data_IF_717141081654
#
_entry.id   IF_717141081654
#
_cell.length_a   1.000
_cell.length_b   1.000
_cell.length_c   1.000
_cell.angle_alpha   90.00
_cell.angle_beta   90.00
_cell.angle_gamma   90.00
#
_symmetry.space_group_name_H-M   'P 1'
#
loop_
_entity.id
_entity.type
_entity.pdbx_description
1 polymer ?
#
# COMPACT_ATOMS: atom_id res chain seq x y z
N UNK A 1 -9.90 -5.12 -7.90
CA UNK A 1 -9.03 -4.53 -8.09
C UNK A 1 -7.59 -4.55 -8.21
N UNK A 2 -7.12 -4.53 -9.19
CA UNK A 2 -5.19 -4.68 -9.18
C UNK A 2 -4.63 -3.33 -9.22
N UNK A 3 -3.22 -3.11 -8.52
CA UNK A 3 -2.54 -2.23 -8.93
C UNK A 3 -2.40 -1.71 -10.35
N UNK A 4 -2.17 -2.42 -11.62
CA UNK A 4 -2.28 -2.02 -12.97
C UNK A 4 -3.63 -1.37 -12.86
N UNK A 5 -4.84 -1.51 -12.56
CA UNK A 5 -6.07 -0.93 -12.75
C UNK A 5 -5.92 0.16 -12.83
N UNK A 6 -5.53 0.63 -11.74
CA UNK A 6 -5.83 2.37 -11.28
C UNK A 6 -4.35 3.09 -11.08
N UNK A 7 -3.22 2.35 -11.37
CA UNK A 7 -1.77 3.46 -11.71
C UNK A 7 -1.71 4.20 -12.92
N UNK A 8 -1.44 5.40 -12.61
CA UNK A 8 -0.91 5.83 -13.55
C UNK A 8 -0.01 5.69 -14.71
N UNK A 9 -0.02 5.25 -15.89
CA UNK A 9 1.10 5.00 -16.82
C UNK A 9 2.30 5.82 -17.13
N UNK A 10 2.18 6.90 -17.18
CA UNK A 10 3.02 8.09 -17.59
C UNK A 10 3.35 8.67 -16.28
N UNK A 11 4.27 8.10 -16.22
CA UNK A 11 5.47 7.91 -14.86
C UNK A 11 7.04 9.21 -15.23
N UNK A 12 6.57 10.23 -14.97
CA UNK A 12 8.09 10.90 -15.10
C UNK A 12 9.41 10.77 -14.32
N UNK A 13 10.63 10.16 -14.84
CA UNK A 13 11.62 10.35 -14.22
C UNK A 13 12.56 11.18 -14.45
N UNK A 14 13.83 11.03 -13.06
CA UNK A 14 15.41 11.82 -13.63
C UNK A 14 16.12 11.02 -12.79
N UNK A 15 17.28 11.02 -13.35
CA UNK A 15 18.53 10.95 -12.97
C UNK A 15 19.14 11.50 -11.64
N UNK A 16 19.77 9.96 -10.65
CA UNK A 16 20.31 10.94 -9.53
C UNK A 16 20.96 11.83 -9.37
N UNK A 17 22.11 11.89 -11.09
CA UNK A 17 22.77 13.21 -10.50
C UNK A 17 22.20 14.45 -11.25
N UNK A 18 21.43 14.55 -11.41
CA UNK A 18 20.51 15.74 -11.19
C UNK A 18 20.45 16.50 -10.51
N UNK A 19 20.43 18.16 -10.67
CA UNK A 19 20.01 18.73 -8.96
C UNK A 19 18.94 18.87 -9.06
N UNK A 20 18.73 18.90 -7.32
CA UNK A 20 16.94 19.20 -6.53
C UNK A 20 17.08 20.44 -7.17
N UNK A 21 17.43 21.25 -8.18
CA UNK A 21 16.55 22.57 -8.98
C UNK A 21 16.21 21.80 -10.14
N UNK A 22 16.97 21.22 -10.62
CA UNK A 22 16.01 20.50 -12.09
C UNK A 22 15.14 19.67 -11.69
N UNK A 23 15.02 18.99 -10.71
CA UNK A 23 13.92 18.01 -10.08
C UNK A 23 12.78 19.12 -9.40
N UNK A 24 12.92 20.13 -8.82
CA UNK A 24 11.84 20.81 -8.34
C UNK A 24 11.35 21.62 -9.72
N UNK A 25 12.11 22.05 -10.76
CA UNK A 25 11.35 22.96 -12.05
C UNK A 25 10.69 21.73 -12.46
N UNK A 26 10.87 20.02 -12.79
CA UNK A 26 10.58 19.09 -12.93
C UNK A 26 8.85 18.63 -13.19
N UNK A 27 8.50 19.08 -10.90
CA UNK A 27 8.22 18.87 -10.67
C UNK A 27 6.57 20.06 -10.40
N UNK A 28 7.20 21.13 -10.68
CA UNK A 28 6.17 22.17 -11.02
C UNK A 28 5.71 22.21 -12.34
N UNK A 29 6.91 21.95 -13.73
CA UNK A 29 6.55 21.99 -15.17
C UNK A 29 5.10 21.08 -15.07
N UNK A 30 4.92 20.11 -14.61
CA UNK A 30 4.28 18.81 -14.53
C UNK A 30 3.09 18.81 -14.01
N UNK A 31 3.37 19.81 -12.93
CA UNK A 31 2.29 19.51 -11.92
C UNK A 31 2.29 18.18 -10.99
N UNK A 32 3.54 17.34 -10.42
CA UNK A 32 3.68 16.17 -9.99
C UNK A 32 4.21 16.68 -8.56
N UNK A 33 4.24 15.96 -7.34
CA UNK A 33 4.52 16.03 -6.60
C UNK A 33 5.91 15.05 -6.21
N UNK A 34 5.87 13.82 -6.91
CA UNK A 34 7.15 12.76 -6.85
C UNK A 34 8.03 12.92 -8.02
N UNK A 35 9.21 11.92 -8.30
CA UNK A 35 9.61 11.82 -9.70
C UNK A 35 10.31 10.10 -8.94
N UNK A 36 10.06 9.30 -10.18
CA UNK A 36 11.24 8.37 -9.89
C UNK A 36 12.56 8.93 -10.61
N UNK A 37 13.17 7.99 -9.53
CA UNK A 37 14.94 8.53 -9.92
C UNK A 37 15.16 6.92 -10.23
N UNK A 38 15.68 7.31 -11.19
CA UNK A 38 16.51 6.53 -12.69
C UNK A 38 17.50 5.22 -12.34
N UNK A 39 17.93 3.89 -12.28
CA UNK A 39 18.54 3.04 -12.23
C UNK A 39 20.12 3.19 -12.39
N UNK A 40 21.42 3.60 -11.98
CA UNK A 40 22.44 3.98 -12.78
C UNK A 40 22.89 2.62 -13.62
N UNK A 41 22.60 1.66 -13.61
CA UNK A 41 22.71 0.41 -14.32
C UNK A 41 21.94 -0.99 -13.83
N UNK A 42 22.56 -1.88 -14.87
CA UNK A 42 21.28 -3.03 -14.69
C UNK A 42 21.39 -3.55 -13.11
N UNK A 43 20.42 -3.62 -12.89
CA UNK A 43 20.21 -4.43 -11.37
C UNK A 43 20.35 -3.40 -9.93
N UNK A 44 20.26 -2.21 -10.33
CA UNK A 44 20.53 -1.24 -9.78
C UNK A 44 18.77 -0.52 -9.37
N UNK A 45 18.53 -0.43 -8.01
CA UNK A 45 17.18 -0.64 -7.92
C UNK A 45 16.81 0.90 -7.79
N UNK A 46 15.38 0.70 -8.39
CA UNK A 46 14.91 2.50 -8.51
C UNK A 46 14.96 3.34 -6.91
N UNK A 47 14.73 4.42 -7.50
CA UNK A 47 14.83 5.44 -6.44
C UNK A 47 13.48 6.25 -6.99
N UNK A 48 13.25 7.51 -5.43
CA UNK A 48 12.08 7.99 -5.69
C UNK A 48 12.93 9.19 -4.90
N UNK A 49 12.20 10.44 -5.64
CA UNK A 49 12.53 12.27 -4.54
C UNK A 49 11.17 12.52 -4.90
N UNK A 50 10.50 12.88 -3.79
CA UNK A 50 9.49 13.63 -3.09
C UNK A 50 9.32 15.02 -3.00
N UNK A 51 8.27 15.96 -3.29
CA UNK A 51 7.89 17.76 -2.43
C UNK A 51 8.23 17.70 -1.08
N UNK A 52 7.98 16.29 -0.30
CA UNK A 52 8.36 16.24 1.02
C UNK A 52 9.93 16.14 1.72
N UNK A 53 10.53 15.44 0.15
CA UNK A 53 11.81 15.29 0.60
C UNK A 53 12.59 16.58 0.19
N UNK A 54 12.47 17.29 -0.34
CA UNK A 54 13.27 18.37 -0.92
C UNK A 54 12.90 19.53 0.10
N UNK A 55 11.29 19.93 0.74
CA UNK A 55 11.46 20.66 1.64
C UNK A 55 11.75 21.06 2.68
N UNK A 56 11.57 18.75 3.11
CA UNK A 56 12.35 18.61 4.89
C UNK A 56 13.76 18.52 4.73
N UNK A 57 14.32 18.11 3.70
CA UNK A 57 16.25 17.87 3.83
C UNK A 57 16.70 18.78 2.76
N UNK A 58 16.90 19.91 1.68
CA UNK A 58 16.95 21.07 1.19
C UNK A 58 16.41 22.33 2.19
N UNK A 59 15.07 22.80 1.88
CA UNK A 59 14.65 24.26 1.76
C UNK A 59 14.85 24.45 3.60
N UNK A 60 14.73 23.12 4.27
CA UNK A 60 14.27 22.99 6.16
C UNK A 60 15.73 23.74 6.77
N UNK A 61 16.53 23.19 5.99
CA UNK A 61 17.86 23.22 6.45
C UNK A 61 19.07 23.98 5.63
N UNK A 62 18.18 25.26 4.85
CA UNK A 62 18.38 26.42 3.56
C UNK A 62 19.74 25.87 2.88
N UNK A 63 20.06 24.80 2.66
CA UNK A 63 20.52 24.16 1.53
C UNK A 63 20.35 24.90 0.05
N UNK A 64 21.86 24.56 -0.77
CA UNK A 64 21.38 25.29 -1.94
C UNK A 64 20.81 24.58 -3.12
N UNK A 65 19.70 24.04 -3.86
CA UNK A 65 19.32 22.91 -4.82
C UNK A 65 19.95 23.11 -5.71
N UNK A 66 20.60 23.95 -6.37
CA UNK A 66 21.53 24.39 -7.32
C UNK A 66 22.74 23.59 -7.20
N UNK A 67 22.89 23.33 -6.17
CA UNK A 67 24.47 22.25 -5.92
C UNK A 67 24.57 21.06 -5.32
N UNK A 68 22.91 20.73 -4.93
CA UNK A 68 22.81 19.18 -4.03
C UNK A 68 22.22 18.61 -5.40
N UNK A 69 22.77 17.63 -5.35
CA UNK A 69 22.03 16.46 -5.98
C UNK A 69 20.95 15.56 -5.87
N UNK A 70 20.27 14.74 -6.36
CA UNK A 70 18.83 14.04 -6.03
C UNK A 70 19.02 13.21 -5.21
N UNK A 71 20.59 12.68 -5.83
CA UNK A 71 21.17 11.04 -4.81
C UNK A 71 21.62 11.52 -3.69
N UNK A 72 21.38 12.62 -2.92
CA UNK A 72 21.77 12.72 -1.79
C UNK A 72 20.69 13.22 -1.08
N UNK A 73 19.15 13.12 -1.33
CA UNK A 73 17.90 13.22 -0.44
C UNK A 73 17.07 12.27 -1.02
N UNK A 74 17.30 11.88 -2.27
CA UNK A 74 16.08 10.34 -2.62
C UNK A 74 16.19 9.71 -1.48
N UNK A 75 15.20 8.93 -1.72
CA UNK A 75 15.11 7.37 -1.23
C UNK A 75 15.63 6.39 -1.77
N UNK A 76 15.65 5.15 -1.85
CA UNK A 76 16.23 3.93 -2.43
C UNK A 76 16.97 3.04 -1.60
N UNK A 77 16.90 1.82 -1.96
CA UNK A 77 15.70 1.84 -2.78
C UNK A 77 14.24 2.09 -2.48
N UNK A 78 13.60 2.31 -3.26
CA UNK A 78 12.23 3.15 -2.98
C UNK A 78 11.11 1.81 -3.13
N UNK A 79 10.34 1.84 -2.23
CA UNK A 79 9.14 0.52 -1.87
C UNK A 79 8.11 0.33 -3.17
N UNK A 80 8.22 -0.37 -4.16
CA UNK A 80 7.59 -1.03 -5.50
C UNK A 80 6.50 -2.02 -4.96
N UNK A 81 5.25 -2.05 -6.13
CA UNK A 81 4.56 -2.51 -6.58
C UNK A 81 4.80 -3.66 -7.34
N UNK A 82 3.93 -4.61 -7.21
CA UNK A 82 3.48 -5.45 -7.59
C UNK A 82 2.20 -5.42 -8.81
N UNK A 83 1.95 -5.14 -10.01
CA UNK A 83 1.01 -4.62 -10.92
C UNK A 83 -0.32 -5.80 -10.67
N UNK A 84 0.07 -6.78 -10.24
CA UNK A 84 -1.12 -7.78 -9.28
C UNK A 84 -1.64 -7.59 -8.00
N UNK A 85 -1.01 -6.56 -7.53
CA UNK A 85 -1.31 -6.52 -6.34
C UNK A 85 -2.78 -6.12 -5.81
N UNK A 86 -3.67 -6.52 -4.96
CA UNK A 86 -4.94 -5.86 -4.94
C UNK A 86 -4.74 -4.30 -4.06
N UNK A 87 -5.49 -3.79 -4.85
CA UNK A 87 -5.73 -2.04 -4.29
C UNK A 87 -5.77 -2.03 -2.58
N UNK A 88 -6.44 -2.78 -1.78
CA UNK A 88 -6.44 -2.91 -0.41
C UNK A 88 -5.34 -2.91 0.10
N UNK A 89 -4.46 -3.97 -0.40
CA UNK A 89 -3.19 -4.26 -0.37
C UNK A 89 -1.95 -3.37 -0.26
N UNK A 90 -2.11 -2.71 -1.47
CA UNK A 90 -1.80 -1.19 -1.58
C UNK A 90 -1.97 -0.07 -0.77
N UNK A 91 -3.06 -0.39 0.02
CA UNK A 91 -3.45 0.54 0.94
C UNK A 91 -2.75 0.34 2.24
N UNK A 92 -2.76 -0.86 2.35
CA UNK A 92 -2.73 -1.23 3.79
C UNK A 92 -0.62 -1.08 3.47
N UNK A 93 -0.08 -1.53 2.73
CA UNK A 93 1.42 -1.34 2.56
C UNK A 93 1.88 0.34 2.52
N UNK A 94 0.74 1.25 2.16
CA UNK A 94 0.87 2.44 2.23
C UNK A 94 0.63 2.97 4.01
N UNK A 95 -0.38 2.60 4.47
CA UNK A 95 -0.45 3.11 5.52
C UNK A 95 0.68 1.95 6.36
N UNK A 96 1.04 1.27 6.49
CA UNK A 96 2.31 0.36 7.41
C UNK A 96 3.62 1.12 7.68
N UNK A 97 3.77 1.73 5.81
CA UNK A 97 5.21 1.95 5.88
C UNK A 97 5.11 3.41 5.71
N UNK A 98 4.30 4.10 5.81
CA UNK A 98 3.82 5.67 5.91
C UNK A 98 3.98 6.47 4.53
N UNK A 99 4.28 5.61 3.55
CA UNK A 99 4.31 6.31 2.08
C UNK A 99 2.53 6.47 1.63
N UNK A 100 2.85 7.40 0.22
CA UNK A 100 1.37 7.87 -0.26
C UNK A 100 1.69 7.24 -1.41
N UNK A 101 2.28 7.00 -2.23
CA UNK A 101 3.30 6.52 -3.55
C UNK A 101 4.16 5.82 -3.74
N UNK A 102 3.94 4.85 -4.68
CA UNK A 102 4.78 3.70 -5.12
C UNK A 102 4.68 3.46 -6.46
N UNK A 103 6.01 2.95 -7.19
CA UNK A 103 5.99 2.87 -8.45
C UNK A 103 5.62 1.62 -8.80
N UNK A 104 4.69 0.94 -10.19
CA UNK A 104 4.56 -0.31 -9.99
C UNK A 104 5.62 -1.08 -10.96
N UNK A 105 6.35 -1.86 -10.96
CA UNK A 105 7.68 -2.52 -11.60
C UNK A 105 7.29 -4.46 -11.45
N UNK A 106 7.34 -4.37 -12.65
CA UNK A 106 7.44 -5.73 -13.29
C UNK A 106 8.23 -6.39 -14.48
N UNK A 107 9.85 -6.30 -13.91
CA UNK A 107 10.77 -6.14 -14.93
C UNK A 107 11.13 -4.73 -15.55
N UNK A 108 10.01 -4.00 -15.53
CA UNK A 108 10.58 -2.68 -16.09
C UNK A 108 9.25 -1.88 -15.36
N UNK A 109 9.78 -0.64 -15.42
CA UNK A 109 8.29 0.49 -14.73
C UNK A 109 7.11 0.55 -15.51
N UNK A 110 6.38 0.06 -14.92
CA UNK A 110 4.80 0.19 -15.96
C UNK A 110 4.03 1.46 -14.98
N UNK A 111 4.07 2.27 -13.97
CA UNK A 111 3.94 3.22 -13.34
C UNK A 111 3.54 3.78 -12.07
N UNK A 112 2.82 4.49 -11.52
CA UNK A 112 2.92 4.65 -10.20
C UNK A 112 1.50 4.84 -10.00
N UNK A 113 1.56 4.13 -8.35
CA UNK A 113 0.09 4.52 -7.73
C UNK A 113 0.54 5.28 -6.19
N UNK A 114 -0.98 6.43 -6.78
CA UNK A 114 -0.47 6.61 -5.11
C UNK A 114 -1.70 7.16 -4.40
N UNK A 115 -1.87 7.67 -3.25
CA UNK A 115 -2.97 7.48 -2.47
C UNK A 115 -4.28 8.11 -2.82
N UNK A 116 -4.04 9.23 -3.98
CA UNK A 116 -5.22 9.96 -4.59
C UNK A 116 -5.50 8.97 -5.68
N UNK A 117 -4.56 7.84 -6.34
CA UNK A 117 -5.42 6.80 -7.09
C UNK A 117 -6.21 6.24 -6.56
N UNK A 118 -6.11 6.05 -5.26
CA UNK A 118 -6.93 4.96 -4.36
C UNK A 118 -7.89 4.95 -4.02
N UNK A 119 -8.13 6.56 -3.65
CA UNK A 119 -9.32 7.68 -3.87
C UNK A 119 -10.16 7.50 -4.83
N UNK A 120 -9.70 7.91 -5.72
CA UNK A 120 -10.38 8.51 -7.13
C UNK A 120 -10.52 6.97 -7.97
N UNK A 121 -10.04 5.93 -8.39
CA UNK A 121 -10.13 4.90 -8.81
C UNK A 121 -10.12 4.02 -8.69
N UNK A 122 -10.41 3.65 -7.33
CA UNK A 122 -10.78 2.52 -6.72
C UNK A 122 -12.27 2.34 -6.32
N UNK A 123 -13.29 0.95 -5.97
CA UNK A 123 -14.69 1.20 -5.61
C UNK A 123 -14.32 0.80 -4.10
N UNK A 124 -14.00 1.47 -3.41
CA UNK A 124 -13.69 1.46 -2.07
C UNK A 124 -14.63 1.54 -1.21
N UNK A 125 -15.66 2.70 -1.83
CA UNK A 125 -16.35 3.02 -1.16
C UNK A 125 -17.59 2.44 -1.71
N UNK A 126 -18.12 2.41 -2.99
CA UNK A 126 -19.19 1.69 -3.17
C UNK A 126 -19.34 -0.11 -2.82
N UNK A 127 -17.92 -0.58 -2.56
CA UNK A 127 -17.97 -2.03 -2.24
C UNK A 127 -16.59 -1.73 -1.15
N UNK A 128 -17.05 -1.22 -0.20
CA UNK A 128 -16.23 -1.56 0.68
C UNK A 128 -16.13 -2.91 1.24
N UNK A 129 -14.33 -3.84 0.80
CA UNK A 129 -14.07 -4.75 1.31
C UNK A 129 -14.03 -4.93 2.64
N UNK A 130 -14.72 -5.54 3.21
CA UNK A 130 -14.45 -5.98 4.66
C UNK A 130 -13.46 -6.90 4.30
N UNK A 131 -12.23 -6.37 4.42
CA UNK A 131 -10.62 -7.29 4.39
C UNK A 131 -10.32 -8.13 5.70
N UNK A 132 -10.18 -9.01 5.26
CA UNK A 132 -9.74 -10.01 6.25
C UNK A 132 -10.71 -11.40 6.69
N UNK A 133 -11.32 -11.75 7.11
CA UNK A 133 -12.09 -12.77 7.94
C UNK A 133 -12.77 -13.46 6.65
N UNK A 134 -13.29 -12.61 5.77
CA UNK A 134 -13.98 -13.11 4.62
C UNK A 134 -13.53 -13.81 3.70
N UNK A 135 -12.29 -12.67 3.47
CA UNK A 135 -11.36 -13.23 2.00
C UNK A 135 -10.95 -14.49 2.74
N UNK A 136 -10.32 -14.73 3.60
CA UNK A 136 -9.54 -15.84 4.09
C UNK A 136 -10.34 -17.37 4.47
N UNK A 137 -12.05 -16.72 5.03
CA UNK A 137 -12.78 -17.74 4.79
C UNK A 137 -13.10 -17.82 3.32
N UNK A 138 -13.13 -17.44 2.38
CA UNK A 138 -13.27 -17.94 0.84
C UNK A 138 -11.87 -18.58 0.56
N UNK A 139 -10.86 -18.28 0.66
CA UNK A 139 -9.49 -19.21 0.58
C UNK A 139 -9.87 -20.45 1.24
N UNK A 140 -9.84 -20.10 2.19
CA UNK A 140 -9.67 -21.70 3.17
C UNK A 140 -10.70 -22.53 2.75
N UNK A 141 -12.14 -22.01 2.43
CA UNK A 141 -12.95 -22.74 1.23
C UNK A 141 -12.59 -23.49 0.27
N UNK A 142 -12.20 -23.01 -0.89
CA UNK A 142 -11.27 -23.47 -1.93
C UNK A 142 -10.36 -24.54 -1.72
N UNK A 143 -9.77 -24.21 -0.29
CA UNK A 143 -8.56 -25.09 -0.31
C UNK A 143 -8.97 -26.09 0.17
N UNK A 144 -10.15 -26.20 1.17
CA UNK A 144 -10.70 -27.44 1.74
C UNK A 144 -11.63 -28.05 0.75
N UNK A 145 -12.20 -27.94 -0.43
CA UNK A 145 -12.57 -28.49 -1.33
C UNK A 145 -11.51 -28.90 -2.38
N UNK A 146 -10.04 -28.55 -2.55
CA UNK A 146 -9.47 -29.13 -3.53
C UNK A 146 -8.39 -30.12 -3.10
N UNK A 147 -8.32 -30.29 -1.30
CA UNK A 147 -7.59 -31.19 -0.56
C UNK A 147 -8.56 -32.27 -0.39
N UNK A 148 -9.90 -31.97 0.04
CA UNK A 148 -10.78 -33.14 0.12
C UNK A 148 -10.84 -33.68 -2.01
N UNK A 149 -11.10 -33.12 -2.60
CA UNK A 149 -11.26 -33.55 -3.88
C UNK A 149 -10.04 -34.62 -4.70
N UNK A 150 -8.39 -34.26 -3.75
CA UNK A 150 -7.29 -35.09 -4.13
C UNK A 150 -7.24 -35.73 -3.43
N UNK A 151 -7.43 -35.76 -1.97
CA UNK A 151 -6.82 -36.85 -1.04
C UNK A 151 -7.90 -37.42 -0.26
N UNK A 152 -9.56 -37.54 -0.96
CA UNK A 152 -10.76 -37.91 -0.76
C UNK A 152 -11.39 -37.20 0.73
N UNK A 153 -12.60 -37.47 0.54
CA UNK A 153 -13.53 -37.01 1.66
C UNK A 153 -13.39 -37.00 3.14
N UNK A 154 -13.23 -38.37 2.93
CA UNK A 154 -12.77 -39.01 4.74
C UNK A 154 -11.25 -38.96 5.07
N UNK A 155 -10.73 -38.22 4.07
CA UNK A 155 -9.08 -38.27 5.07
C UNK A 155 -8.98 -37.44 5.69
N UNK A 156 -7.68 -37.61 6.59
CA UNK A 156 -7.42 -36.57 7.96
C UNK A 156 -6.96 -35.42 7.52
N UNK A 157 -6.65 -34.95 6.18
CA UNK A 157 -6.20 -33.99 5.64
C UNK A 157 -7.29 -32.79 5.50
N UNK A 158 -8.40 -33.66 4.53
CA UNK A 158 -9.66 -33.42 4.18
C UNK A 158 -10.08 -32.66 5.22
N UNK A 159 -10.44 -33.39 6.35
CA UNK A 159 -11.00 -32.80 7.78
C UNK A 159 -10.26 -31.45 8.44
N UNK A 160 -8.92 -31.69 8.60
CA UNK A 160 -8.12 -30.71 9.21
C UNK A 160 -8.36 -29.31 8.09
N UNK A 161 -8.20 -29.57 6.98
CA UNK A 161 -8.67 -28.18 5.93
C UNK A 161 -10.13 -27.33 6.70
N UNK A 162 -11.73 -28.27 6.83
CA UNK A 162 -12.57 -28.02 7.21
C UNK A 162 -12.60 -27.58 8.25
N UNK A 163 -11.74 -27.97 9.54
CA UNK A 163 -11.50 -27.56 11.04
C UNK A 163 -10.99 -25.67 11.11
N UNK A 164 -10.09 -25.98 9.33
CA UNK A 164 -9.42 -24.15 9.58
C UNK A 164 -10.40 -23.15 9.47
N UNK A 165 -11.09 -23.73 8.25
CA UNK A 165 -12.32 -23.02 7.76
C UNK A 165 -13.75 -22.75 9.07
N UNK A 166 -13.98 -23.93 9.33
CA UNK A 166 -14.76 -23.56 11.19
C UNK A 166 -14.08 -22.48 11.34
N UNK A 167 -12.85 -22.50 12.38
CA UNK A 167 -12.10 -21.77 13.32
C UNK A 167 -12.03 -19.86 12.72
N UNK A 168 -12.07 -19.89 10.97
CA UNK A 168 -12.18 -18.63 10.87
C UNK A 168 -13.40 -18.20 10.69
N UNK A 169 -14.52 -19.42 10.72
CA UNK A 169 -15.73 -18.70 10.62
C UNK A 169 -16.50 -18.26 12.44
N UNK A 170 -15.39 -18.97 13.07
CA UNK A 170 -15.94 -18.50 14.62
C UNK A 170 -15.62 -17.14 14.59
N UNK A 171 -13.81 -17.22 14.32
CA UNK A 171 -13.37 -15.69 14.76
C UNK A 171 -14.26 -14.70 13.74
N UNK A 172 -14.37 -14.89 12.54
CA UNK A 172 -15.59 -13.74 11.89
C UNK A 172 -17.05 -13.61 12.44
N UNK A 173 -17.76 -14.68 13.12
CA UNK A 173 -19.12 -14.40 14.42
C UNK A 173 -18.90 -13.79 15.36
N UNK A 174 -18.04 -13.91 15.95
CA UNK A 174 -17.40 -13.10 17.46
C UNK A 174 -17.01 -11.35 16.95
N UNK A 175 -16.36 -10.90 15.98
CA UNK A 175 -16.35 -9.88 15.64
C UNK A 175 -16.90 -9.05 15.15
N UNK A 176 -18.37 -9.82 14.69
CA UNK A 176 -19.63 -9.36 13.89
C UNK A 176 -20.36 -9.09 15.72
N UNK A 177 -20.10 -9.91 16.20
CA UNK A 177 -21.40 -9.33 17.76
C UNK A 177 -20.24 -8.49 18.42
N UNK A 178 -19.29 -8.23 18.43
CA UNK A 178 -18.44 -7.24 18.96
C UNK A 178 -19.51 -6.06 18.55
N UNK A 179 -18.76 -5.88 16.91
CA UNK A 179 -19.64 -4.50 16.53
C UNK A 179 -20.94 -4.06 16.62
N UNK A 180 -21.57 -5.39 16.68
CA UNK A 180 -23.34 -5.15 17.24
C UNK A 180 -23.57 -4.32 18.52
N UNK A 181 -22.77 -5.17 19.22
CA UNK A 181 -23.16 -5.06 20.85
C UNK A 181 -22.23 -3.61 21.21
N UNK A 182 -21.25 -3.28 20.26
CA UNK A 182 -20.41 -2.23 20.80
C UNK A 182 -21.13 -1.18 20.37
N UNK A 183 -21.92 -0.63 19.59
CA UNK A 183 -22.50 0.38 18.75
C UNK A 183 -21.67 1.28 18.31
N UNK A 184 -19.96 0.82 18.38
CA UNK A 184 -18.99 1.72 17.86
C UNK A 184 -18.75 1.66 16.32
N UNK A 185 -18.00 2.55 15.90
CA UNK A 185 -17.70 2.25 14.89
C UNK A 185 -16.17 1.09 14.88
N UNK A 186 -15.91 1.45 13.45
CA UNK A 186 -14.44 0.08 13.28
C UNK A 186 -13.48 1.11 13.73
N UNK A 187 -13.11 2.22 14.08
CA UNK A 187 -12.50 3.00 14.29
C UNK A 187 -12.55 3.12 15.67
N UNK A 188 -13.56 3.51 16.73
CA UNK A 188 -13.81 3.84 17.45
C UNK A 188 -13.12 2.54 18.35
N UNK A 189 -13.25 1.34 17.90
CA UNK A 189 -13.17 -0.39 18.29
C UNK A 189 -11.43 0.03 18.50
N UNK A 190 -10.78 0.44 17.11
CA UNK A 190 -9.24 0.61 16.71
C UNK A 190 -8.53 1.23 17.97
N UNK A 191 -9.16 2.46 18.17
CA UNK A 191 -8.92 3.37 18.60
C UNK A 191 -9.07 3.06 20.89
N UNK A 192 -9.96 2.87 21.04
CA UNK A 192 -9.95 1.60 22.05
C UNK A 192 -8.59 0.42 22.53
N UNK A 193 -8.39 -0.29 21.28
CA UNK A 193 -7.33 -1.52 21.33
C UNK A 193 -5.96 -0.85 21.75
N UNK A 194 -6.23 0.60 20.87
CA UNK A 194 -4.49 0.99 20.35
C UNK A 194 -4.65 2.78 21.67
N UNK A 195 -4.73 3.16 22.00
CA UNK A 195 -5.04 4.69 22.65
C UNK A 195 -3.87 5.36 22.42
N UNK A 196 -2.90 4.47 21.97
CA UNK A 196 -1.43 5.80 21.93
C UNK A 196 -1.05 5.72 20.39
N UNK A 197 -2.04 5.65 19.23
CA UNK A 197 -2.29 5.27 18.16
C UNK A 197 -2.51 7.27 17.75
N UNK A 198 -1.72 7.79 16.97
CA UNK A 198 -1.60 9.31 16.48
C UNK A 198 -2.88 9.80 16.41
N UNK A 199 -3.68 8.78 15.25
CA UNK A 199 -4.57 9.19 14.91
C UNK A 199 -5.78 8.83 15.82
N UNK A 200 -5.99 8.19 17.22
CA UNK A 200 -6.91 8.12 17.85
C UNK A 200 -6.83 9.79 19.22
N UNK A 201 -5.70 10.67 18.37
CA UNK A 201 -5.71 11.31 20.03
C UNK A 201 -6.27 12.96 19.15
N UNK A 202 -7.06 12.79 18.05
CA UNK A 202 -7.53 14.22 17.25
C UNK A 202 -8.70 14.70 17.69
N UNK A 203 -9.43 13.91 18.55
CA UNK A 203 -11.08 14.09 18.77
C UNK A 203 -11.11 14.44 20.45
N UNK A 204 -10.36 15.30 21.09
CA UNK A 204 -10.66 15.62 22.61
C UNK A 204 -10.46 16.92 22.69
N UNK A 205 -10.97 17.29 21.26
CA UNK A 205 -10.97 18.98 21.51
C UNK A 205 -12.51 19.30 20.68
#
# INVERSE_FOLDING_TARGET
MKASDIMTKEVVTISGSATVADAVKLLKDKGLRALIVEPRYSGDPYGMISETDIVYKVAAHGHDPKTMHVYQIMTKPCIVLNPDLGVEYVARLFANTRIRRAPVIQGSLLGMVSASDILRKSDFVEKPKQLFIEDRIEVARAEARAVCKEKGDTSPDCAAAWDVLEELQMVASDQRKKQEDSGKSPFEVYCEDNPNAQECRIHDD
#
